data_IF_318613783011
#
_entry.id   IF_318613783011
#
_cell.length_a   1.000
_cell.length_b   1.000
_cell.length_c   1.000
_cell.angle_alpha   90.00
_cell.angle_beta   90.00
_cell.angle_gamma   90.00
#
_symmetry.space_group_name_H-M   'P 1'
#
loop_
_entity.id
_entity.type
_entity.pdbx_description
1 polymer ?
#
# COMPACT_ATOMS: atom_id res chain seq x y z
N UNK A 1 22.86 27.19 44.44
CA UNK A 1 21.63 27.75 45.30
C UNK A 1 20.75 26.52 45.97
N UNK A 2 20.71 26.21 46.94
CA UNK A 2 19.43 25.36 47.46
C UNK A 2 18.77 24.31 46.91
N UNK A 3 18.66 23.14 47.03
CA UNK A 3 18.04 22.56 48.14
C UNK A 3 16.56 21.59 48.26
N UNK A 4 16.43 20.73 48.27
CA UNK A 4 14.85 20.11 49.19
C UNK A 4 15.57 18.79 49.65
N UNK A 5 16.15 18.57 50.44
CA UNK A 5 15.63 17.53 51.46
C UNK A 5 14.59 16.95 51.80
N UNK A 6 13.94 15.85 51.27
CA UNK A 6 12.73 15.01 51.73
C UNK A 6 13.16 14.25 53.05
N UNK A 7 12.70 14.16 54.21
CA UNK A 7 13.46 12.89 55.05
C UNK A 7 11.58 12.04 55.64
N UNK A 8 11.54 11.23 54.47
CA UNK A 8 10.51 10.36 54.87
C UNK A 8 10.93 8.65 54.10
N UNK A 9 12.45 8.44 53.82
CA UNK A 9 12.93 7.21 53.94
C UNK A 9 13.73 6.44 55.00
N UNK A 10 13.89 7.28 56.09
CA UNK A 10 14.20 6.39 57.63
C UNK A 10 13.41 6.24 58.32
N UNK A 11 12.32 6.17 58.26
CA UNK A 11 11.20 5.47 59.11
C UNK A 11 10.49 4.39 58.92
N UNK A 12 10.95 3.88 57.68
CA UNK A 12 10.18 2.68 57.30
C UNK A 12 11.74 1.40 57.52
N UNK A 13 12.42 1.33 57.77
CA UNK A 13 13.53 0.42 58.42
C UNK A 13 13.48 0.48 59.73
N UNK A 14 13.04 0.92 61.44
CA UNK A 14 12.69 0.75 62.22
C UNK A 14 11.88 0.19 63.03
N UNK A 15 10.27 0.07 62.11
CA UNK A 15 9.57 -0.71 62.23
C UNK A 15 9.64 -2.37 61.63
N UNK A 16 10.17 -2.41 60.90
CA UNK A 16 10.76 -3.87 60.37
C UNK A 16 11.26 -4.53 60.65
N UNK A 17 12.69 -3.75 62.15
CA UNK A 17 13.04 -4.68 62.46
C UNK A 17 12.55 -4.92 64.13
N UNK A 18 11.67 -3.24 64.64
CA UNK A 18 10.92 -4.32 65.47
C UNK A 18 10.00 -5.34 65.41
N UNK A 19 9.38 -5.53 64.25
CA UNK A 19 8.71 -6.90 64.23
C UNK A 19 9.48 -7.97 63.68
N UNK A 20 11.09 -8.19 63.61
CA UNK A 20 11.59 -9.32 63.46
C UNK A 20 12.51 -10.00 64.56
N UNK A 21 11.88 -8.98 65.90
CA UNK A 21 12.20 -9.51 67.07
C UNK A 21 11.41 -9.87 68.23
N UNK A 22 10.37 -9.54 67.75
CA UNK A 22 8.98 -10.21 68.33
C UNK A 22 8.68 -11.70 68.29
N UNK A 23 9.63 -12.16 66.88
CA UNK A 23 9.22 -13.88 66.31
C UNK A 23 10.46 -14.43 66.89
N UNK A 24 11.24 -14.21 67.86
CA UNK A 24 11.92 -14.85 68.26
C UNK A 24 11.78 -15.61 69.76
N UNK A 25 10.90 -15.39 70.35
CA UNK A 25 10.64 -15.67 71.62
C UNK A 25 9.29 -16.99 71.56
N UNK A 26 8.87 -17.19 70.52
CA UNK A 26 7.84 -18.27 69.90
C UNK A 26 8.13 -19.54 69.48
N UNK A 27 9.39 -19.36 69.71
CA UNK A 27 10.33 -21.05 68.90
C UNK A 27 10.27 -21.67 69.49
N UNK A 28 9.66 -22.40 70.43
CA UNK A 28 9.45 -23.88 70.70
C UNK A 28 7.73 -24.38 71.02
N UNK A 29 7.23 -24.50 70.11
CA UNK A 29 6.24 -24.79 70.08
C UNK A 29 6.34 -25.62 68.66
N UNK A 30 6.50 -27.05 68.44
CA UNK A 30 6.95 -27.96 67.34
C UNK A 30 5.41 -27.77 66.37
N UNK A 31 4.19 -27.30 67.22
CA UNK A 31 3.24 -27.38 65.90
C UNK A 31 3.39 -26.10 64.75
N UNK A 32 3.80 -24.67 65.47
CA UNK A 32 3.92 -23.61 64.75
C UNK A 32 5.33 -23.90 63.75
N UNK A 33 6.01 -24.87 63.77
CA UNK A 33 7.10 -25.12 62.63
C UNK A 33 6.94 -25.58 61.55
N UNK A 34 6.01 -26.80 61.91
CA UNK A 34 5.17 -27.19 60.21
C UNK A 34 4.42 -26.41 59.84
N UNK A 35 3.54 -24.91 60.39
CA UNK A 35 2.65 -24.39 59.98
C UNK A 35 3.44 -23.42 58.63
N UNK A 36 4.79 -22.79 59.40
CA UNK A 36 5.92 -21.68 59.08
C UNK A 36 6.42 -22.49 57.64
N UNK A 37 6.95 -23.98 57.77
CA UNK A 37 7.30 -24.53 56.01
C UNK A 37 6.54 -25.04 55.63
N UNK A 38 5.04 -24.86 55.96
CA UNK A 38 3.93 -24.66 54.57
C UNK A 38 3.62 -23.81 54.26
N UNK A 39 3.58 -22.92 54.76
CA UNK A 39 3.29 -21.29 54.57
C UNK A 39 4.65 -20.70 53.46
N UNK A 40 6.30 -21.32 54.03
CA UNK A 40 7.16 -20.92 53.16
C UNK A 40 7.02 -21.50 51.94
N UNK A 41 6.63 -23.00 51.63
CA UNK A 41 6.94 -23.55 50.67
C UNK A 41 5.29 -23.22 49.66
N UNK A 42 4.35 -22.96 50.00
CA UNK A 42 3.60 -22.51 48.83
C UNK A 42 4.09 -21.16 48.55
N UNK A 43 4.27 -20.32 49.11
CA UNK A 43 5.04 -18.99 49.13
C UNK A 43 6.47 -18.94 47.92
N UNK A 44 7.22 -19.80 47.88
CA UNK A 44 7.94 -19.82 47.06
C UNK A 44 7.62 -20.80 46.37
N UNK A 45 6.74 -21.47 45.94
CA UNK A 45 6.28 -22.67 44.47
C UNK A 45 5.42 -21.25 43.53
N UNK A 46 4.77 -20.13 44.22
CA UNK A 46 4.39 -19.12 43.83
C UNK A 46 4.91 -17.76 43.61
N UNK A 47 5.74 -17.94 43.80
CA UNK A 47 6.80 -16.86 43.32
C UNK A 47 7.54 -17.38 42.02
N UNK A 48 8.06 -18.52 41.81
CA UNK A 48 8.64 -19.63 41.19
C UNK A 48 7.56 -19.53 39.88
N UNK A 49 6.13 -20.01 39.85
CA UNK A 49 5.35 -19.54 38.87
C UNK A 49 5.00 -18.50 38.26
N UNK A 50 5.01 -17.72 39.51
CA UNK A 50 5.04 -16.43 38.85
C UNK A 50 5.96 -15.65 37.94
N UNK A 51 7.21 -15.61 38.50
CA UNK A 51 8.21 -15.66 37.58
C UNK A 51 8.32 -16.44 35.97
N UNK A 52 8.09 -17.38 36.14
CA UNK A 52 7.74 -18.10 35.00
C UNK A 52 6.40 -17.54 34.26
N UNK A 53 5.51 -17.24 34.74
CA UNK A 53 4.52 -16.61 33.74
C UNK A 53 4.67 -15.40 33.13
N UNK A 54 5.75 -14.68 33.87
CA UNK A 54 5.97 -13.54 34.10
C UNK A 54 6.93 -13.49 32.79
N UNK A 55 8.50 -14.17 32.48
CA UNK A 55 9.26 -14.77 31.38
C UNK A 55 8.13 -15.30 30.16
N UNK A 56 7.24 -16.18 29.88
CA UNK A 56 6.41 -16.68 29.17
C UNK A 56 5.85 -15.50 28.96
N UNK A 57 5.20 -14.42 29.47
CA UNK A 57 4.64 -13.70 28.70
C UNK A 57 5.48 -12.08 28.14
N UNK A 58 6.24 -12.10 28.83
CA UNK A 58 7.74 -11.09 27.73
C UNK A 58 8.15 -11.59 26.38
N UNK A 59 8.43 -13.04 26.58
CA UNK A 59 8.49 -13.97 25.88
C UNK A 59 7.46 -13.61 24.10
N UNK A 60 6.38 -13.99 25.36
CA UNK A 60 5.00 -13.92 23.78
C UNK A 60 5.30 -12.35 23.20
N UNK A 61 5.10 -11.13 24.15
CA UNK A 61 5.11 -9.51 23.59
C UNK A 61 6.40 -9.42 22.60
N UNK A 62 7.54 -10.17 23.42
CA UNK A 62 8.61 -9.41 22.25
C UNK A 62 8.52 -10.52 21.17
N UNK A 63 8.01 -12.12 20.58
CA UNK A 63 8.13 -12.20 19.88
C UNK A 63 6.96 -11.58 19.33
N UNK A 64 5.64 -11.25 19.33
CA UNK A 64 4.69 -10.45 18.67
C UNK A 64 5.14 -9.05 18.48
N UNK A 65 6.08 -8.40 19.14
CA UNK A 65 6.88 -7.30 18.28
C UNK A 65 7.34 -7.65 17.43
N UNK A 66 8.32 -8.66 17.85
CA UNK A 66 9.19 -8.76 16.26
C UNK A 66 8.49 -9.18 15.06
N UNK A 67 7.45 -9.66 15.42
CA UNK A 67 6.67 -10.32 13.83
C UNK A 67 5.98 -8.83 13.30
N UNK A 68 5.36 -7.90 14.65
CA UNK A 68 4.59 -6.47 13.74
C UNK A 68 6.26 -6.46 13.37
N UNK A 69 6.92 -5.74 13.85
CA UNK A 69 8.27 -5.04 13.29
C UNK A 69 8.41 -5.87 11.38
N UNK A 70 8.51 -7.12 11.92
CA UNK A 70 8.79 -7.67 9.74
C UNK A 70 7.42 -7.75 9.28
N UNK A 71 6.46 -7.41 9.64
CA UNK A 71 5.79 -7.25 8.39
C UNK A 71 5.52 -6.21 7.62
N UNK A 72 5.80 -5.88 6.29
CA UNK A 72 5.46 -5.05 5.53
C UNK A 72 4.60 -4.56 5.91
N UNK A 73 4.50 -2.81 5.92
CA UNK A 73 3.41 -1.67 5.85
C UNK A 73 2.65 -1.53 5.03
N UNK A 74 1.15 -2.07 5.06
CA UNK A 74 0.08 -2.13 3.91
C UNK A 74 0.90 -1.01 2.76
N UNK A 75 0.90 -1.69 1.47
CA UNK A 75 1.23 -0.40 0.42
C UNK A 75 -0.29 0.19 0.20
N UNK A 76 -0.25 1.86 -0.35
CA UNK A 76 -0.82 2.50 -0.65
C UNK A 76 -1.46 2.51 -2.25
N UNK A 77 -2.06 2.95 -2.44
CA UNK A 77 -3.02 2.54 -3.84
C UNK A 77 -3.74 4.10 -3.81
N UNK A 78 -2.91 5.09 -4.46
CA UNK A 78 -3.70 5.89 -4.92
C UNK A 78 -5.23 6.06 -6.09
N UNK A 79 -6.31 5.90 -5.80
CA UNK A 79 -7.29 5.50 -6.87
C UNK A 79 -7.93 7.66 -7.62
N UNK A 80 -7.15 7.75 -8.40
CA UNK A 80 -7.64 8.96 -9.10
C UNK A 80 -8.80 9.10 -10.13
N UNK A 81 -9.74 9.64 -9.45
CA UNK A 81 -11.40 9.29 -9.56
C UNK A 81 -11.67 10.79 -10.78
N UNK A 82 -11.30 10.74 -12.25
CA UNK A 82 -11.44 11.46 -13.41
C UNK A 82 -12.93 11.42 -14.10
N UNK A 83 -13.62 10.66 -13.63
CA UNK A 83 -14.69 9.75 -14.71
C UNK A 83 -15.90 10.63 -14.61
N UNK A 84 -16.85 9.88 -15.23
CA UNK A 84 -18.37 10.92 -15.01
C UNK A 84 -18.99 9.49 -14.54
N UNK A 85 -18.30 8.67 -14.30
CA UNK A 85 -19.36 7.47 -13.18
C UNK A 85 -18.31 6.90 -12.33
N UNK A 86 -18.60 6.89 -11.17
CA UNK A 86 -17.49 6.55 -9.84
C UNK A 86 -17.13 5.02 -10.06
N UNK A 87 -16.13 4.29 -9.67
CA UNK A 87 -15.60 3.13 -9.62
C UNK A 87 -15.96 2.90 -8.10
N UNK A 88 -16.71 1.88 -8.03
CA UNK A 88 -16.45 1.26 -6.52
C UNK A 88 -15.31 0.96 -6.23
N UNK A 89 -14.43 1.41 -5.41
CA UNK A 89 -13.22 1.28 -5.08
C UNK A 89 -13.75 0.65 -3.43
N UNK A 90 -14.27 0.66 -2.57
CA UNK A 90 -14.88 -0.26 -1.33
C UNK A 90 -14.56 -1.70 -1.82
N UNK A 91 -15.46 -2.33 -2.71
CA UNK A 91 -15.25 -3.65 -3.27
C UNK A 91 -14.22 -3.98 -3.83
N UNK A 92 -13.30 -3.55 -3.76
CA UNK A 92 -11.97 -4.04 -4.56
C UNK A 92 -10.91 -4.20 -3.60
N UNK A 93 -11.25 -2.88 -2.52
CA UNK A 93 -10.49 -3.32 -0.80
C UNK A 93 -10.65 -3.84 0.19
N UNK A 94 -11.77 -4.54 0.00
CA UNK A 94 -11.91 -5.54 0.67
C UNK A 94 -11.26 -7.12 0.21
N UNK A 95 -10.85 -6.72 -0.87
CA UNK A 95 -9.98 -8.14 -0.99
C UNK A 95 -8.99 -7.97 -1.02
N UNK A 96 -7.88 -6.68 -0.27
CA UNK A 96 -6.60 -6.20 -0.35
C UNK A 96 -5.75 -7.33 0.71
N UNK A 97 -6.21 -8.46 1.11
CA UNK A 97 -5.86 -9.47 2.72
C UNK A 97 -5.28 -10.21 1.63
N UNK A 98 -4.51 -9.50 0.52
CA UNK A 98 -3.60 -11.02 0.09
C UNK A 98 -1.96 -11.01 0.88
N UNK A 99 -1.09 -11.85 0.57
CA UNK A 99 0.60 -12.04 0.82
C UNK A 99 1.11 -10.18 0.56
N UNK A 100 0.16 -9.20 0.28
CA UNK A 100 1.11 -8.39 0.01
C UNK A 100 -0.04 -7.63 -0.01
N UNK A 101 -0.20 -6.93 1.57
CA UNK A 101 -1.32 -6.05 1.77
C UNK A 101 -0.85 -4.91 1.37
N UNK A 102 -2.23 -4.19 0.63
CA UNK A 102 -2.76 -2.71 -0.01
C UNK A 102 -3.56 -2.24 0.39
N UNK A 103 -3.75 -0.96 0.19
CA UNK A 103 -5.42 -0.38 0.19
C UNK A 103 -5.36 0.87 -0.44
N UNK A 104 -6.92 1.07 -0.82
CA UNK A 104 -6.56 2.18 -1.85
C UNK A 104 -7.16 3.22 -0.94
N UNK A 105 -6.44 4.66 -1.26
CA UNK A 105 -7.37 5.46 -1.21
C UNK A 105 -8.05 6.30 -2.69
N UNK A 106 -8.88 7.23 -2.37
CA UNK A 106 -9.60 7.85 -3.74
C UNK A 106 -9.24 9.16 -3.58
N UNK A 107 -9.06 9.64 -4.38
CA UNK A 107 -9.15 11.32 -4.97
C UNK A 107 -9.69 11.46 -6.13
N UNK A 108 -11.18 12.29 -5.53
CA UNK A 108 -11.91 12.35 -6.62
C UNK A 108 -11.99 14.06 -6.73
N UNK A 109 -11.74 13.76 -8.20
CA UNK A 109 -12.06 15.37 -8.86
C UNK A 109 -12.42 15.81 -9.25
N UNK A 110 -13.33 16.38 -8.18
CA UNK A 110 -15.02 16.77 -8.54
C UNK A 110 -15.33 18.02 -9.76
N UNK A 111 -16.18 17.69 -10.89
CA UNK A 111 -16.52 18.50 -11.54
C UNK A 111 -15.65 18.29 -13.06
N UNK A 112 -14.71 17.45 -12.89
CA UNK A 112 -13.40 17.05 -13.56
C UNK A 112 -13.70 16.69 -15.62
N UNK A 113 -15.05 16.01 -15.41
CA UNK A 113 -15.92 15.53 -16.44
C UNK A 113 -16.82 16.28 -17.15
N UNK A 114 -17.08 17.98 -16.38
CA UNK A 114 -17.92 18.88 -16.57
C UNK A 114 -16.79 19.97 -17.27
N UNK A 115 -15.89 20.40 -16.63
CA UNK A 115 -14.48 20.94 -17.25
C UNK A 115 -13.70 20.56 -18.30
N UNK A 116 -13.70 19.07 -18.38
CA UNK A 116 -13.60 18.01 -19.91
C UNK A 116 -14.34 18.61 -20.71
N UNK A 117 -15.56 18.73 -20.60
CA UNK A 117 -16.39 18.54 -21.41
C UNK A 117 -16.85 19.99 -22.11
N UNK A 118 -16.91 21.33 -21.35
CA UNK A 118 -16.94 22.52 -21.79
C UNK A 118 -15.76 23.17 -22.21
N UNK A 119 -14.34 22.99 -21.88
CA UNK A 119 -13.47 23.61 -22.06
C UNK A 119 -12.24 23.01 -22.40
N UNK A 120 -12.38 21.29 -22.14
CA UNK A 120 -11.83 20.38 -22.85
C UNK A 120 -10.61 20.07 -22.11
N UNK A 121 -9.79 18.71 -22.34
CA UNK A 121 -9.60 17.94 -21.16
C UNK A 121 -7.72 18.69 -21.04
N UNK A 122 -7.39 19.48 -21.13
CA UNK A 122 -6.09 20.38 -20.95
C UNK A 122 -6.69 20.85 -19.81
N UNK A 123 -8.12 21.86 -20.19
CA UNK A 123 -8.34 22.53 -18.90
C UNK A 123 -8.70 21.81 -17.79
N UNK A 124 -9.31 20.86 -17.92
CA UNK A 124 -9.53 20.31 -16.19
C UNK A 124 -8.08 19.86 -16.58
N UNK A 125 -7.14 19.36 -16.50
CA UNK A 125 -6.09 19.12 -16.40
C UNK A 125 -5.49 20.15 -15.13
N UNK A 126 -5.02 21.42 -16.21
CA UNK A 126 -4.99 22.00 -15.44
C UNK A 126 -5.32 22.94 -13.78
N UNK A 127 -6.76 22.61 -14.28
CA UNK A 127 -7.52 22.98 -13.17
C UNK A 127 -6.80 21.85 -11.76
N UNK A 128 -6.91 20.75 -12.00
CA UNK A 128 -6.55 19.55 -10.84
C UNK A 128 -4.94 19.68 -10.79
N UNK A 129 -3.91 20.04 -11.66
CA UNK A 129 -2.95 20.20 -11.45
C UNK A 129 -2.35 20.47 -9.75
N UNK A 130 -2.26 21.61 -9.18
CA UNK A 130 -2.10 21.39 -8.12
C UNK A 130 -2.65 20.88 -6.73
N UNK A 131 -4.11 20.45 -7.09
CA UNK A 131 -4.77 19.50 -6.03
C UNK A 131 -4.20 18.24 -6.20
N UNK A 132 -4.18 17.53 -7.40
CA UNK A 132 -3.42 16.20 -7.43
C UNK A 132 -1.64 15.89 -6.87
N UNK A 133 -0.86 16.92 -6.87
CA UNK A 133 0.05 17.50 -7.03
C UNK A 133 0.22 17.20 -5.02
N UNK A 134 -0.44 18.18 -4.74
CA UNK A 134 -0.62 18.18 -3.31
C UNK A 134 -1.01 17.00 -2.66
N UNK A 135 -2.07 16.33 -3.14
CA UNK A 135 -2.38 14.48 -2.49
C UNK A 135 -1.09 13.91 -3.12
N UNK A 136 -0.75 14.23 -3.65
CA UNK A 136 0.57 13.02 -4.25
C UNK A 136 1.76 13.10 -3.07
N UNK A 137 1.99 14.18 -2.51
CA UNK A 137 2.98 14.75 -1.94
C UNK A 137 2.47 14.17 -0.40
N UNK A 138 1.48 14.59 -0.26
CA UNK A 138 0.91 14.66 1.49
C UNK A 138 0.58 12.81 1.48
N UNK A 139 0.23 11.73 0.66
CA UNK A 139 0.06 10.97 0.54
C UNK A 139 0.85 9.98 0.43
N UNK A 140 2.34 10.14 -0.44
CA UNK A 140 3.12 9.45 -1.14
C UNK A 140 2.73 8.22 -1.10
N UNK A 141 1.88 7.37 -2.18
CA UNK A 141 1.41 6.36 -2.46
C UNK A 141 2.28 5.21 -3.74
N UNK A 142 2.43 4.35 -3.22
CA UNK A 142 3.03 3.49 -3.66
C UNK A 142 2.61 2.75 -5.00
N UNK A 143 1.57 3.71 -5.88
CA UNK A 143 1.17 2.83 -6.58
C UNK A 143 -0.20 3.86 -7.29
N UNK A 144 -0.25 4.71 -8.38
CA UNK A 144 -1.25 5.26 -9.08
C UNK A 144 -2.68 3.95 -9.43
N UNK A 145 -3.78 4.77 -9.24
CA UNK A 145 -4.83 3.64 -10.13
C UNK A 145 -5.74 4.94 -10.54
N UNK A 146 -5.96 4.42 -11.90
CA UNK A 146 -6.61 5.62 -12.47
C UNK A 146 -8.06 5.10 -14.16
N UNK A 147 -8.95 5.17 -14.12
CA UNK A 147 -9.83 4.61 -15.19
C UNK A 147 -10.37 5.42 -16.24
N UNK A 148 -10.46 5.14 -17.29
CA UNK A 148 -11.05 5.93 -18.67
C UNK A 148 -10.28 6.59 -18.73
N UNK A 149 -10.28 8.30 -18.39
CA UNK A 149 -9.32 9.36 -18.95
C UNK A 149 -8.34 9.12 -18.04
N UNK A 150 -8.17 7.60 -17.35
CA UNK A 150 -6.89 7.80 -16.37
C UNK A 150 -5.29 8.01 -17.40
N UNK A 151 -5.22 7.84 -19.01
CA UNK A 151 -4.39 7.64 -19.30
C UNK A 151 -3.20 9.23 -20.21
N UNK A 152 -4.62 10.14 -19.87
CA UNK A 152 -3.72 11.12 -20.50
C UNK A 152 -3.57 11.57 -18.57
N UNK A 153 -4.26 11.42 -17.52
CA UNK A 153 -3.74 11.78 -16.64
C UNK A 153 -1.90 11.64 -16.26
N UNK A 154 -1.94 9.96 -16.63
CA UNK A 154 -0.80 9.82 -15.53
C UNK A 154 0.46 10.14 -17.03
N UNK A 155 0.02 10.32 -18.14
CA UNK A 155 0.90 10.91 -18.88
C UNK A 155 1.11 12.48 -18.29
N UNK A 156 0.71 13.04 -18.33
CA UNK A 156 0.25 14.47 -17.65
C UNK A 156 1.65 14.40 -16.28
N UNK A 157 1.29 13.66 -15.26
CA UNK A 157 1.94 13.22 -13.84
C UNK A 157 3.43 13.20 -14.52
N UNK A 158 3.78 12.19 -15.50
CA UNK A 158 4.88 11.57 -15.87
C UNK A 158 5.67 12.74 -16.49
N UNK A 159 4.94 13.48 -17.60
CA UNK A 159 5.74 14.55 -18.42
C UNK A 159 5.81 15.97 -17.44
N UNK A 160 5.48 15.83 -16.33
CA UNK A 160 5.76 16.73 -14.99
C UNK A 160 6.99 16.63 -14.11
N UNK A 161 7.29 15.30 -14.27
CA UNK A 161 8.46 15.03 -13.09
C UNK A 161 7.34 14.37 -11.73
N UNK A 162 6.42 14.48 -11.55
CA UNK A 162 5.22 14.01 -10.42
C UNK A 162 5.13 12.48 -10.21
N UNK A 163 5.24 11.75 -11.52
CA UNK A 163 5.14 9.94 -11.50
C UNK A 163 6.28 9.34 -12.28
N UNK A 164 6.40 8.58 -12.01
CA UNK A 164 7.54 7.26 -12.47
C UNK A 164 7.09 6.28 -12.05
N UNK A 165 6.53 5.80 -10.77
CA UNK A 165 6.26 4.68 -10.05
C UNK A 165 5.12 3.42 -11.10
N UNK A 166 4.69 2.89 -10.27
CA UNK A 166 3.87 1.37 -10.70
C UNK A 166 2.57 2.53 -10.93
N UNK A 167 1.73 1.60 -11.78
CA UNK A 167 0.48 2.48 -12.19
C UNK A 167 -0.34 1.07 -12.91
N UNK A 168 -1.77 1.34 -12.45
CA UNK A 168 -3.27 0.78 -13.03
C UNK A 168 -3.74 1.94 -14.13
N UNK A 169 -3.98 1.40 -15.18
CA UNK A 169 -5.04 1.69 -15.88
C UNK A 169 -6.45 1.01 -16.45
N UNK A 170 -7.43 1.48 -16.19
CA UNK A 170 -8.35 0.57 -16.17
C UNK A 170 -9.53 1.19 -17.35
N UNK A 171 -9.46 0.93 -18.50
CA UNK A 171 -9.81 0.83 -20.12
C UNK A 171 -8.97 2.29 -20.48
N UNK A 172 -7.85 2.50 -20.96
CA UNK A 172 -7.08 3.72 -21.26
C UNK A 172 -7.55 4.21 -22.31
N UNK A 173 -8.17 5.24 -22.99
CA UNK A 173 -8.05 5.82 -24.00
C UNK A 173 -6.89 7.35 -23.63
N UNK A 174 -6.86 7.59 -24.60
CA UNK A 174 -5.80 8.87 -24.90
C UNK A 174 -6.57 9.95 -25.07
N UNK A 175 -6.47 11.55 -24.57
CA UNK A 175 -7.13 12.75 -25.12
C UNK A 175 -6.09 13.39 -25.32
N UNK A 176 -5.88 14.01 -26.48
CA UNK A 176 -5.39 15.20 -26.98
C UNK A 176 -5.38 16.24 -25.92
N UNK A 177 -4.24 16.68 -25.32
CA UNK A 177 -4.05 18.05 -24.55
C UNK A 177 -2.69 18.67 -25.00
N UNK A 178 -2.06 19.31 -24.44
CA UNK A 178 -0.88 20.19 -24.70
C UNK A 178 0.17 19.54 -25.00
N UNK A 179 0.73 18.31 -24.12
CA UNK A 179 1.99 17.43 -24.14
C UNK A 179 1.36 16.24 -24.88
N UNK A 180 0.11 15.62 -25.26
CA UNK A 180 -0.06 14.87 -26.15
C UNK A 180 -0.29 15.23 -27.22
N UNK A 181 0.31 14.64 -28.44
CA UNK A 181 -0.34 15.27 -29.86
C UNK A 181 -1.30 14.96 -30.34
N UNK A 182 -2.67 15.82 -30.80
CA UNK A 182 -3.39 15.01 -31.29
C UNK A 182 -3.78 15.19 -32.76
N UNK A 183 -5.05 15.26 -33.38
CA UNK A 183 -5.21 15.36 -34.64
C UNK A 183 -5.38 13.72 -35.50
N UNK A 184 -5.24 12.62 -34.33
CA UNK A 184 -5.77 11.29 -34.71
C UNK A 184 -5.19 10.76 -33.56
N UNK A 185 -6.06 9.37 -33.43
CA UNK A 185 -5.89 8.16 -32.44
C UNK A 185 -4.36 7.26 -32.35
N UNK A 186 -3.92 7.60 -33.78
CA UNK A 186 -2.28 7.07 -33.70
C UNK A 186 -1.24 8.10 -33.45
N UNK A 187 -1.74 9.48 -33.29
CA UNK A 187 -0.92 10.40 -32.71
C UNK A 187 -1.13 10.40 -30.83
N UNK A 188 -2.27 10.18 -31.13
CA UNK A 188 -2.70 10.68 -29.72
C UNK A 188 -1.60 9.01 -28.53
N UNK A 189 -1.95 7.94 -28.86
CA UNK A 189 -1.33 6.76 -28.55
C UNK A 189 0.13 6.83 -28.60
N UNK A 190 0.62 7.16 -29.61
CA UNK A 190 2.29 7.35 -30.17
C UNK A 190 2.72 8.66 -29.28
N UNK A 191 1.92 9.42 -28.96
CA UNK A 191 2.81 10.68 -28.06
C UNK A 191 2.39 10.10 -26.85
N UNK A 192 1.60 9.41 -26.22
CA UNK A 192 1.46 9.26 -24.69
C UNK A 192 2.15 8.08 -24.53
N UNK A 193 2.32 6.67 -25.30
CA UNK A 193 3.07 5.73 -24.90
C UNK A 193 4.64 6.32 -25.00
N UNK A 194 4.98 7.43 -25.51
CA UNK A 194 6.25 8.02 -25.71
C UNK A 194 6.97 8.39 -24.61
N UNK A 195 6.15 9.14 -23.67
CA UNK A 195 6.01 10.00 -23.36
C UNK A 195 6.29 8.96 -21.60
N UNK A 196 4.83 8.23 -21.36
CA UNK A 196 4.85 6.90 -20.31
C UNK A 196 6.74 5.95 -20.18
N UNK A 197 7.05 5.71 -21.46
CA UNK A 197 8.15 4.99 -21.79
C UNK A 197 9.54 6.22 -21.42
N UNK A 198 9.59 7.15 -21.93
CA UNK A 198 10.88 8.12 -21.86
C UNK A 198 11.33 8.11 -20.60
N UNK A 199 9.91 8.55 -19.68
CA UNK A 199 9.60 8.99 -18.34
C UNK A 199 10.14 7.87 -17.42
N UNK A 200 10.14 6.80 -17.73
CA UNK A 200 10.40 5.83 -17.09
C UNK A 200 9.19 5.11 -16.41
N UNK A 201 7.87 5.28 -16.76
CA UNK A 201 6.65 4.97 -15.95
C UNK A 201 6.83 3.31 -15.64
N UNK A 202 6.69 2.97 -14.79
CA UNK A 202 6.55 1.36 -14.63
C UNK A 202 6.47 0.90 -12.88
N UNK A 203 6.47 -0.51 -12.96
CA UNK A 203 5.66 -1.44 -13.83
C UNK A 203 4.40 -1.06 -13.86
N UNK A 204 3.49 -0.69 -15.28
CA UNK A 204 2.16 -0.25 -15.71
C UNK A 204 1.56 -1.28 -16.27
N UNK A 205 0.04 -1.50 -15.79
CA UNK A 205 -1.04 -2.46 -15.95
C UNK A 205 -2.15 -2.73 -16.17
N UNK A 206 -2.20 -2.34 -17.76
CA UNK A 206 -3.39 -2.15 -18.38
C UNK A 206 -5.05 -3.28 -18.62
N UNK A 207 -5.81 -2.75 -18.04
CA UNK A 207 -7.02 -3.64 -17.70
C UNK A 207 -8.25 -3.02 -18.35
N UNK A 208 -8.52 -3.83 -19.70
CA UNK A 208 -9.25 -3.81 -20.87
C UNK A 208 -10.08 -4.84 -20.85
N UNK A 209 -11.56 -4.17 -20.99
CA UNK A 209 -12.34 -4.89 -21.58
C UNK A 209 -12.27 -6.31 -23.08
N UNK A 210 -13.29 -7.27 -22.62
CA UNK A 210 -13.55 -8.17 -23.99
C UNK A 210 -14.14 -7.81 -25.10
N UNK A 211 -15.22 -7.03 -24.92
CA UNK A 211 -15.30 -5.96 -26.14
C UNK A 211 -14.64 -5.99 -26.95
N UNK A 212 -14.74 -6.04 -28.26
CA UNK A 212 -14.33 -6.14 -29.32
C UNK A 212 -13.67 -4.81 -29.74
N UNK A 213 -14.54 -3.91 -29.67
CA UNK A 213 -14.39 -2.43 -29.76
C UNK A 213 -13.28 -2.22 -28.62
N UNK A 214 -13.38 -2.43 -27.70
CA UNK A 214 -12.21 -2.12 -26.60
C UNK A 214 -10.91 -2.51 -27.09
N UNK A 215 -11.12 -3.78 -27.36
CA UNK A 215 -9.69 -4.81 -27.77
C UNK A 215 -9.21 -3.76 -28.89
N UNK A 216 -9.85 -3.66 -29.87
CA UNK A 216 -9.66 -2.75 -31.06
C UNK A 216 -8.98 -1.42 -30.97
N UNK A 217 -9.65 -0.90 -29.70
CA UNK A 217 -9.49 0.57 -29.51
C UNK A 217 -7.93 1.22 -29.01
N UNK A 218 -7.52 -0.39 -28.16
CA UNK A 218 -6.35 -0.41 -26.77
C UNK A 218 -5.44 -0.85 -27.68
N UNK A 219 -5.43 -2.13 -27.76
CA UNK A 219 -4.70 -3.81 -27.87
C UNK A 219 -3.92 -2.81 -28.91
N UNK A 220 -5.09 -3.06 -30.01
CA UNK A 220 -4.58 -3.02 -31.89
C UNK A 220 -4.02 -1.47 -31.78
N UNK A 221 -4.68 -0.56 -31.40
CA UNK A 221 -3.82 0.62 -31.75
C UNK A 221 -1.96 0.73 -30.84
N UNK A 222 -2.08 -0.02 -29.47
CA UNK A 222 -0.64 0.30 -28.88
C UNK A 222 0.53 -0.83 -29.47
N UNK A 223 -0.01 -1.81 -29.68
CA UNK A 223 0.83 -2.17 -31.46
C UNK A 223 0.85 -1.58 -32.41
N UNK A 224 0.23 -0.61 -33.21
CA UNK A 224 0.29 -0.31 -33.87
C UNK A 224 1.36 0.86 -33.85
N UNK A 225 1.36 1.56 -32.70
CA UNK A 225 2.42 2.13 -32.43
C UNK A 225 4.30 1.83 -32.58
N UNK A 226 4.26 0.47 -32.89
CA UNK A 226 5.57 -0.34 -32.78
C UNK A 226 6.31 0.25 -31.15
N UNK A 227 5.64 0.87 -30.23
CA UNK A 227 6.73 1.57 -29.23
C UNK A 227 6.85 0.26 -28.35
N UNK A 228 6.31 -0.28 -27.50
CA UNK A 228 6.31 -1.04 -27.29
C UNK A 228 6.33 -2.80 -27.72
N UNK A 229 6.06 -3.02 -28.91
CA UNK A 229 6.21 -3.85 -29.66
C UNK A 229 4.66 -4.62 -28.97
N UNK A 230 5.01 -6.01 -29.69
CA UNK A 230 3.14 -6.56 -29.53
C UNK A 230 3.02 -7.12 -27.90
N UNK A 231 2.35 -7.74 -27.99
CA UNK A 231 1.77 -8.80 -26.63
C UNK A 231 2.42 -9.92 -26.44
N UNK A 232 2.96 -10.63 -25.70
CA UNK A 232 3.39 -11.95 -25.57
C UNK A 232 2.50 -12.76 -25.25
N UNK A 233 1.62 -13.51 -25.83
CA UNK A 233 0.31 -14.65 -25.25
C UNK A 233 0.81 -15.10 -24.37
N UNK A 234 1.97 -15.88 -24.00
CA UNK A 234 2.40 -16.37 -22.42
C UNK A 234 2.53 -15.72 -21.26
N UNK A 235 2.92 -14.52 -21.55
CA UNK A 235 3.13 -13.67 -20.53
C UNK A 235 1.92 -12.20 -20.10
N UNK A 236 1.16 -11.64 -20.99
CA UNK A 236 0.53 -11.09 -21.32
C UNK A 236 1.88 -9.88 -20.92
N UNK A 237 2.80 -9.90 -21.29
CA UNK A 237 3.52 -8.88 -21.07
C UNK A 237 3.57 -7.87 -22.55
N UNK A 238 4.16 -6.79 -22.56
CA UNK A 238 4.90 -6.34 -23.85
C UNK A 238 6.50 -6.51 -24.08
N UNK A 239 6.37 -6.52 -25.52
CA UNK A 239 7.75 -7.17 -26.02
C UNK A 239 9.02 -6.30 -25.36
N UNK A 240 9.01 -4.77 -26.02
CA UNK A 240 9.96 -3.67 -25.55
C UNK A 240 9.90 -3.61 -23.99
N UNK A 241 8.47 -3.06 -23.85
CA UNK A 241 8.08 -2.71 -22.54
C UNK A 241 8.08 -3.58 -21.65
N UNK A 242 8.77 -4.24 -21.31
CA UNK A 242 8.70 -5.89 -20.43
C UNK A 242 7.93 -5.73 -18.66
N UNK A 243 7.95 -4.37 -17.97
CA UNK A 243 7.23 -3.92 -17.15
C UNK A 243 5.87 -3.65 -17.35
N UNK A 244 5.63 -3.62 -18.36
CA UNK A 244 4.35 -2.98 -18.90
C UNK A 244 3.74 -4.61 -19.42
N UNK A 245 2.06 -4.67 -18.64
CA UNK A 245 1.48 -5.82 -19.35
C UNK A 245 -0.22 -5.47 -19.30
N UNK A 246 -1.18 -6.75 -19.54
CA UNK A 246 -2.36 -6.65 -19.88
C UNK A 246 -3.21 -7.38 -19.19
N UNK A 247 -4.34 -6.88 -18.77
CA UNK A 247 -5.54 -8.02 -18.39
C UNK A 247 -6.49 -8.05 -18.73
N UNK A 248 -7.10 -8.73 -19.25
CA UNK A 248 -8.68 -8.72 -20.40
C UNK A 248 -9.81 -9.13 -19.10
N UNK A 249 -10.77 -8.39 -19.05
CA UNK A 249 -12.00 -8.01 -18.29
C UNK A 249 -13.00 -8.79 -18.95
N UNK A 250 -13.88 -9.73 -18.66
CA UNK A 250 -15.10 -9.88 -18.82
C UNK A 250 -16.09 -9.00 -19.40
N UNK A 251 -16.80 -8.66 -20.53
CA UNK A 251 -17.72 -7.33 -20.55
C UNK A 251 -17.20 -6.56 -21.70
N UNK A 252 -18.38 -4.87 -21.42
CA UNK A 252 -18.21 -4.42 -22.40
C UNK A 252 -17.32 -2.92 -21.44
N UNK A 253 -17.57 -1.21 -22.10
CA UNK A 253 -16.82 -0.84 -21.40
C UNK A 253 -17.56 -0.39 -19.96
N UNK A 254 -18.32 -0.54 -19.15
CA UNK A 254 -18.88 -0.82 -18.14
C UNK A 254 -18.30 -2.36 -17.09
N UNK A 255 -17.04 -2.65 -17.75
CA UNK A 255 -17.23 -4.12 -16.81
C UNK A 255 -16.09 -3.58 -15.53
N UNK A 256 -15.68 -2.05 -15.29
CA UNK A 256 -14.83 -2.14 -14.30
C UNK A 256 -15.77 -1.94 -13.38
N UNK A 257 -16.98 -1.41 -13.47
CA UNK A 257 -18.40 -1.28 -12.37
C UNK A 257 -18.68 -2.40 -12.14
N UNK A 258 -18.83 -3.26 -12.81
CA UNK A 258 -19.36 -4.66 -12.92
C UNK A 258 -18.66 -5.43 -11.52
N UNK A 259 -19.66 -5.96 -10.48
CA UNK A 259 -19.08 -6.73 -9.46
C UNK A 259 -18.37 -7.59 -9.18
N UNK A 260 -18.88 -8.43 -10.42
CA UNK A 260 -18.28 -9.69 -10.92
C UNK A 260 -16.32 -9.61 -10.92
N UNK A 261 -15.75 -8.28 -11.75
CA UNK A 261 -15.17 -8.27 -11.66
C UNK A 261 -13.88 -7.43 -10.88
N UNK A 262 -14.50 -7.37 -9.62
CA UNK A 262 -13.67 -6.79 -7.98
C UNK A 262 -12.70 -7.60 -7.70
N UNK A 263 -12.83 -8.76 -7.69
CA UNK A 263 -11.25 -10.14 -7.37
C UNK A 263 -10.20 -9.68 -8.83
N UNK A 264 -10.60 -9.64 -9.69
CA UNK A 264 -9.75 -9.45 -10.80
C UNK A 264 -8.73 -8.23 -10.91
N UNK A 265 -10.10 -7.30 -10.59
CA UNK A 265 -9.10 -6.34 -10.26
C UNK A 265 -8.02 -5.63 -9.01
N UNK A 266 -8.48 -6.75 -8.53
CA UNK A 266 -7.79 -6.68 -7.07
C UNK A 266 -6.34 -8.01 -7.02
N UNK A 267 -6.73 -8.43 -8.00
CA UNK A 267 -5.76 -9.96 -8.39
C UNK A 267 -4.76 -8.60 -9.03
N UNK A 268 -5.04 -8.35 -10.12
CA UNK A 268 -4.35 -6.92 -11.20
C UNK A 268 -3.11 -6.41 -10.26
N UNK A 269 -3.76 -5.44 -9.63
CA UNK A 269 -3.23 -4.52 -8.35
C UNK A 269 -1.91 -5.42 -7.52
N UNK A 270 -2.48 -6.96 -7.36
CA UNK A 270 -1.20 -7.52 -6.75
C UNK A 270 -0.11 -8.06 -7.19
N UNK A 271 -0.20 -8.60 -8.72
CA UNK A 271 0.58 -8.37 -9.87
C UNK A 271 1.11 -7.31 -10.34
N UNK A 272 0.88 -6.05 -10.13
CA UNK A 272 1.65 -4.86 -10.56
C UNK A 272 2.67 -4.62 -9.05
N UNK A 273 1.95 -5.05 -7.98
CA UNK A 273 3.31 -5.27 -6.59
C UNK A 273 4.29 -6.02 -6.91
N UNK A 274 3.51 -7.46 -7.01
CA UNK A 274 5.00 -8.31 -7.35
C UNK A 274 5.74 -7.87 -8.53
N UNK A 275 5.23 -7.37 -9.71
CA UNK A 275 6.83 -7.33 -10.62
C UNK A 275 7.27 -5.72 -10.23
N UNK A 276 6.67 -5.03 -9.66
CA UNK A 276 7.44 -4.03 -8.80
C UNK A 276 8.88 -4.38 -8.01
N UNK A 277 8.33 -5.34 -7.09
CA UNK A 277 9.10 -6.28 -5.96
C UNK A 277 10.17 -7.30 -7.06
N UNK A 278 10.02 -7.48 -8.08
CA UNK A 278 11.35 -8.60 -8.82
C UNK A 278 11.88 -7.87 -9.51
N UNK A 279 11.53 -6.34 -10.00
CA UNK A 279 12.54 -5.11 -10.47
C UNK A 279 13.22 -4.92 -9.39
N UNK A 280 12.80 -4.19 -8.15
CA UNK A 280 13.42 -3.71 -6.82
C UNK A 280 14.45 -4.65 -6.92
N UNK A 281 14.67 -5.68 -7.11
CA UNK A 281 15.57 -7.01 -6.74
C UNK A 281 16.37 -6.90 -7.18
N UNK A 282 16.50 -6.93 -8.52
CA UNK A 282 17.47 -7.31 -9.86
C UNK A 282 18.46 -6.34 -9.20
N UNK A 283 19.75 -6.77 -9.18
CA UNK A 283 20.90 -6.67 -8.83
C UNK A 283 21.05 -5.27 -9.43
N UNK A 284 21.43 -3.55 -9.57
CA UNK A 284 21.17 -2.63 -10.25
C UNK A 284 22.60 -3.31 -11.04
N UNK A 285 22.60 -2.76 -12.30
CA UNK A 285 23.91 -2.83 -13.33
C UNK A 285 24.63 -2.25 -13.01
N UNK A 286 24.64 -1.41 -11.94
CA UNK A 286 25.49 -0.39 -11.58
C UNK A 286 26.05 -0.71 -10.33
N UNK A 287 25.83 -1.92 -9.82
CA UNK A 287 26.38 -3.14 -8.75
C UNK A 287 27.17 -4.31 -9.54
N UNK A 288 27.06 -4.29 -10.80
CA UNK A 288 27.54 -5.35 -11.06
C UNK A 288 29.05 -5.00 -12.36
N UNK A 289 29.40 -3.36 -12.30
CA UNK A 289 30.72 -2.66 -13.01
C UNK A 289 31.24 -2.23 -11.85
#
# INVERSE_FOLDING_TARGET
IQAANHPAFFQNQATVRAKARAVDETAHNPHASNIFRLYTSRNFAFVNSFKMLWKSLFLLLWSWHLVCATMPAPRMVLAIQAANHPVDWSKIALLSKSVRPWHIEELVLEGFGDIMKFDGFQAALEKYERPIRDELARRNPDAILVSSKGLGILSFLASQGLWAGPAVLLSPIPNACNHIQGGSWESEWSSTLKILESEGVGPLAFGVGTSHDEKMLIIDEMEATGICGRVRSSTNTFEKCSKWFLYSFPGNHGWKNDPSNARNIALLIDVLFYMHDQVANLPSARDQL
#
